data_IF_795367464208
#
_entry.id   IF_795367464208
#
_cell.length_a   1.000
_cell.length_b   1.000
_cell.length_c   1.000
_cell.angle_alpha   90.00
_cell.angle_beta   90.00
_cell.angle_gamma   90.00
#
_symmetry.space_group_name_H-M   'P 1'
#
loop_
_entity.id
_entity.type
_entity.pdbx_description
1 polymer ?
#
# COMPACT_ATOMS: atom_id res chain seq x y z
N UNK A 1 19.23 -69.95 39.79
CA UNK A 1 18.45 -69.70 38.81
C UNK A 1 18.48 -67.86 38.22
N UNK A 2 18.40 -68.48 36.73
CA UNK A 2 19.12 -68.09 35.83
C UNK A 2 18.00 -66.23 35.05
N UNK A 3 18.67 -65.18 35.48
CA UNK A 3 18.01 -63.85 34.53
C UNK A 3 18.46 -63.23 34.07
N UNK A 4 18.90 -63.51 32.94
CA UNK A 4 18.06 -62.55 31.53
C UNK A 4 18.24 -61.21 31.96
N UNK A 5 19.57 -59.96 31.22
CA UNK A 5 19.19 -59.59 29.79
C UNK A 5 18.61 -58.24 29.33
N UNK A 6 19.27 -57.06 29.02
CA UNK A 6 18.58 -56.19 27.97
C UNK A 6 19.07 -55.11 28.80
N UNK A 7 20.70 -54.16 28.09
CA UNK A 7 20.01 -52.94 27.87
C UNK A 7 19.16 -51.90 27.13
N UNK A 8 18.91 -50.91 27.88
CA UNK A 8 18.04 -49.55 26.49
C UNK A 8 19.06 -48.42 26.65
N UNK A 9 19.71 -47.88 25.48
CA UNK A 9 20.21 -46.79 25.24
C UNK A 9 18.67 -46.17 24.14
N UNK A 10 18.87 -45.29 24.66
CA UNK A 10 18.00 -43.64 23.40
C UNK A 10 17.02 -43.43 24.17
N UNK A 11 16.06 -42.37 24.23
CA UNK A 11 16.26 -41.50 23.30
C UNK A 11 15.50 -40.04 24.08
N UNK A 12 16.17 -39.07 23.94
CA UNK A 12 15.91 -37.66 24.34
C UNK A 12 14.92 -37.21 23.05
N UNK A 13 13.60 -37.47 23.15
CA UNK A 13 12.93 -36.80 22.38
C UNK A 13 12.41 -35.35 22.48
N UNK A 14 13.02 -34.14 21.91
CA UNK A 14 12.67 -33.07 22.17
C UNK A 14 11.86 -32.53 20.87
N UNK A 15 10.21 -32.71 21.68
CA UNK A 15 9.03 -32.05 20.74
C UNK A 15 8.85 -30.87 20.49
N UNK A 16 9.77 -30.24 20.36
CA UNK A 16 9.10 -28.84 19.60
C UNK A 16 8.56 -28.32 18.81
N UNK A 17 7.02 -28.76 18.59
CA UNK A 17 6.07 -28.21 17.79
C UNK A 17 5.91 -27.07 17.88
N UNK A 18 6.40 -26.03 16.80
CA UNK A 18 6.33 -24.50 16.50
C UNK A 18 4.82 -24.44 17.34
N UNK A 19 4.24 -23.11 17.54
CA UNK A 19 3.10 -22.84 17.04
C UNK A 19 2.76 -22.29 15.90
N UNK A 20 1.93 -23.45 15.14
CA UNK A 20 1.22 -23.07 13.89
C UNK A 20 0.97 -21.84 13.67
N UNK A 21 0.98 -20.95 12.46
CA UNK A 21 0.68 -19.64 12.38
C UNK A 21 -1.05 -19.81 12.24
N UNK A 22 -2.20 -19.08 13.12
CA UNK A 22 -3.57 -19.43 13.58
C UNK A 22 -4.17 -18.05 12.51
N UNK A 23 -4.76 -18.40 11.50
CA UNK A 23 -5.12 -17.31 10.13
C UNK A 23 -6.54 -16.83 10.83
N UNK A 24 -7.18 -17.53 11.63
CA UNK A 24 -8.64 -17.29 11.97
C UNK A 24 -8.50 -16.91 14.01
N UNK A 25 -7.11 -16.44 14.30
CA UNK A 25 -6.91 -16.16 15.82
C UNK A 25 -7.11 -14.85 16.45
N UNK A 26 -8.26 -14.65 17.25
CA UNK A 26 -8.18 -13.23 17.75
C UNK A 26 -7.56 -12.04 18.33
N UNK A 27 -6.52 -12.79 17.97
CA UNK A 27 -4.99 -12.12 19.24
C UNK A 27 -4.55 -10.82 17.94
N UNK A 28 -4.59 -9.61 18.62
CA UNK A 28 -4.83 -8.24 17.22
C UNK A 28 -2.85 -8.34 17.03
N UNK A 29 -2.54 -8.94 18.07
CA UNK A 29 -0.59 -9.30 17.67
C UNK A 29 -0.61 -10.11 16.13
N UNK A 30 -1.51 -10.76 15.85
CA UNK A 30 -1.43 -11.51 14.56
C UNK A 30 -1.81 -10.73 13.49
N UNK A 31 -2.76 -10.17 13.73
CA UNK A 31 -3.41 -9.13 12.78
C UNK A 31 -2.44 -8.09 12.01
N UNK A 32 -1.48 -7.69 13.10
CA UNK A 32 -0.65 -6.78 12.47
C UNK A 32 0.44 -7.70 11.07
N UNK A 33 0.51 -8.53 11.80
CA UNK A 33 1.53 -9.94 11.02
C UNK A 33 0.71 -10.05 9.34
N UNK A 34 -0.23 -10.37 8.97
CA UNK A 34 -0.72 -10.35 7.75
C UNK A 34 -1.54 -9.23 7.77
N UNK A 35 -1.27 -8.14 7.11
CA UNK A 35 -1.71 -7.14 6.28
C UNK A 35 -2.93 -7.22 4.48
N UNK A 36 -2.61 -8.48 4.47
CA UNK A 36 -3.42 -9.07 3.36
C UNK A 36 -4.23 -9.73 3.58
N UNK A 37 -5.14 -10.06 4.71
CA UNK A 37 -6.05 -10.89 5.35
C UNK A 37 -6.87 -9.97 6.31
N UNK A 38 -6.86 -8.48 6.45
CA UNK A 38 -7.65 -7.44 6.11
C UNK A 38 -8.27 -6.76 4.90
N UNK A 39 -9.53 -7.90 4.74
CA UNK A 39 -10.29 -7.49 3.47
C UNK A 39 -9.97 -5.88 3.34
N UNK A 40 -9.69 -5.44 1.98
CA UNK A 40 -9.69 -4.13 1.51
C UNK A 40 -11.13 -3.67 1.69
N UNK A 41 -11.27 -2.30 3.18
CA UNK A 41 -12.94 -1.86 3.35
C UNK A 41 -14.02 -3.15 3.75
N UNK A 42 -14.13 -3.47 4.94
CA UNK A 42 -15.25 -4.43 5.16
C UNK A 42 -16.51 -3.72 5.30
N UNK A 43 -16.90 -2.82 4.67
CA UNK A 43 -18.25 -1.80 4.23
C UNK A 43 -19.06 -3.10 3.11
N UNK A 44 -20.25 -3.60 4.30
CA UNK A 44 -21.15 -4.10 3.77
C UNK A 44 -21.93 -3.78 3.01
N UNK A 45 -22.35 -3.30 1.95
CA UNK A 45 -23.87 -2.65 1.62
C UNK A 45 -25.37 -3.16 2.21
N UNK A 46 -26.03 -2.25 3.13
CA UNK A 46 -27.95 -2.87 3.48
C UNK A 46 -28.61 -2.17 2.48
N UNK A 47 -28.96 -2.84 1.94
CA UNK A 47 -30.05 -2.27 0.80
C UNK A 47 -31.24 -2.39 1.06
N UNK A 48 -31.94 -1.19 1.55
CA UNK A 48 -33.16 -0.87 2.05
C UNK A 48 -34.48 -1.31 0.83
N UNK A 49 -35.57 -1.84 1.48
CA UNK A 49 -36.68 -1.73 0.82
C UNK A 49 -37.31 -0.65 -0.15
N UNK A 50 -37.49 -0.52 -1.20
CA UNK A 50 -37.90 0.79 -1.82
C UNK A 50 -39.61 1.59 -1.22
N UNK A 51 -39.43 2.98 -0.92
CA UNK A 51 -40.82 3.47 -0.75
C UNK A 51 -41.46 4.41 -1.63
N UNK A 52 -42.46 4.55 -1.14
CA UNK A 52 -43.53 5.04 -2.46
C UNK A 52 -44.04 3.91 -3.38
N UNK A 53 -43.76 2.82 -3.26
CA UNK A 53 -44.03 1.52 -3.72
C UNK A 53 -44.83 0.99 -2.82
N UNK A 54 -46.06 -0.07 -3.56
CA UNK A 54 -46.34 -1.58 -2.90
C UNK A 54 -44.91 -2.22 -1.71
N UNK A 55 -45.06 -2.51 -0.80
CA UNK A 55 -43.71 -3.18 0.12
C UNK A 55 -43.51 -4.48 -0.55
N UNK A 56 -44.19 -5.05 -1.20
CA UNK A 56 -43.63 -6.70 -2.14
C UNK A 56 -42.94 -6.33 -2.97
N UNK A 57 -43.40 -5.22 -3.56
CA UNK A 57 -42.74 -4.45 -5.09
C UNK A 57 -41.67 -3.99 -4.53
N UNK A 58 -41.30 -2.83 -3.14
CA UNK A 58 -40.20 -2.63 -2.42
C UNK A 58 -39.29 -3.70 -2.08
N UNK A 59 -39.91 -4.42 -1.91
CA UNK A 59 -38.44 -5.62 -1.39
C UNK A 59 -38.35 -6.04 -2.56
N UNK A 60 -39.25 -6.42 -3.45
CA UNK A 60 -38.40 -7.29 -4.74
C UNK A 60 -37.54 -6.54 -5.34
N UNK A 61 -37.26 -5.03 -5.28
CA UNK A 61 -36.64 -4.33 -6.21
C UNK A 61 -35.36 -4.17 -5.25
N UNK A 62 -35.05 -4.03 -3.89
CA UNK A 62 -33.93 -3.86 -2.87
C UNK A 62 -33.58 -5.71 -2.96
N UNK A 63 -34.22 -6.88 -3.46
CA UNK A 63 -33.73 -7.91 -3.51
C UNK A 63 -32.93 -8.01 -4.78
N UNK A 64 -33.57 -7.70 -6.15
CA UNK A 64 -32.61 -7.01 -6.99
C UNK A 64 -31.38 -6.71 -7.56
N UNK A 65 -31.77 -5.53 -6.33
CA UNK A 65 -30.58 -4.63 -6.10
C UNK A 65 -29.46 -5.28 -5.56
N UNK A 66 -29.84 -6.04 -4.16
CA UNK A 66 -28.74 -6.86 -3.50
C UNK A 66 -27.90 -7.79 -4.11
N UNK A 67 -28.77 -8.63 -5.16
CA UNK A 67 -28.15 -9.25 -6.18
C UNK A 67 -27.59 -8.83 -7.10
N UNK A 68 -27.69 -7.82 -7.91
CA UNK A 68 -27.03 -7.52 -8.75
C UNK A 68 -25.60 -7.06 -7.61
N UNK A 69 -25.33 -6.29 -6.52
CA UNK A 69 -24.18 -6.04 -5.60
C UNK A 69 -23.53 -7.28 -5.55
N UNK A 70 -23.83 -8.34 -5.27
CA UNK A 70 -23.59 -9.36 -4.97
C UNK A 70 -22.82 -9.97 -6.40
N UNK A 71 -23.32 -9.92 -7.65
CA UNK A 71 -22.35 -10.18 -8.95
C UNK A 71 -21.69 -9.84 -9.20
N UNK A 72 -21.33 -8.43 -8.52
CA UNK A 72 -19.75 -7.31 -8.98
C UNK A 72 -18.77 -7.03 -7.57
N UNK A 73 -19.27 -8.64 -7.15
CA UNK A 73 -18.51 -8.45 -5.64
C UNK A 73 -18.17 -7.43 -4.61
N UNK A 74 -19.66 -6.99 -4.52
CA UNK A 74 -19.76 -6.04 -3.51
C UNK A 74 -20.63 -7.02 -2.68
N UNK A 75 -20.27 -6.55 -1.53
CA UNK A 75 -20.91 -7.50 0.13
C UNK A 75 -22.11 -6.64 0.13
N UNK A 76 -23.26 -7.18 -0.19
CA UNK A 76 -24.92 -6.44 -0.21
C UNK A 76 -26.10 -7.44 0.44
N UNK A 77 -26.39 -6.80 1.34
CA UNK A 77 -27.43 -7.93 2.15
C UNK A 77 -28.56 -6.68 2.08
N UNK A 78 -29.62 -7.26 2.48
CA UNK A 78 -30.85 -6.65 3.01
C UNK A 78 -31.44 -6.55 4.29
N UNK A 79 -30.83 -7.79 4.93
CA UNK A 79 -31.52 -7.53 6.28
C UNK A 79 -30.10 -7.48 7.26
N UNK A 80 -28.83 -7.80 7.04
CA UNK A 80 -27.39 -7.37 7.84
C UNK A 80 -26.68 -6.45 7.75
N UNK A 81 -26.79 -5.48 8.73
CA UNK A 81 -25.57 -4.80 8.77
C UNK A 81 -24.72 -5.13 9.55
N UNK A 82 -23.45 -4.07 9.28
CA UNK A 82 -22.69 -4.48 10.53
C UNK A 82 -22.50 -2.72 10.39
N UNK A 83 -21.34 -2.41 11.74
CA UNK A 83 -21.20 -1.09 12.10
C UNK A 83 -20.89 0.00 10.78
N UNK A 84 -20.14 -0.67 9.94
CA UNK A 84 -19.49 0.45 8.91
C UNK A 84 -20.61 0.16 7.59
N UNK A 85 -21.86 -0.19 7.36
CA UNK A 85 -22.39 -0.27 6.33
C UNK A 85 -22.84 0.34 5.79
N UNK A 86 -22.47 1.14 4.64
CA UNK A 86 -23.38 1.94 3.95
C UNK A 86 -24.67 1.33 3.87
N UNK A 87 -25.74 2.09 3.70
CA UNK A 87 -27.42 2.47 3.21
C UNK A 87 -27.83 2.38 2.10
N UNK A 88 -28.10 2.01 1.01
CA UNK A 88 -28.93 1.92 -0.07
C UNK A 88 -30.33 2.27 0.31
N UNK A 89 -30.86 2.91 0.08
CA UNK A 89 -32.12 3.41 -0.26
C UNK A 89 -32.56 3.87 -1.48
N UNK A 90 -33.88 3.47 -1.59
CA UNK A 90 -34.99 3.86 -2.77
C UNK A 90 -35.86 4.74 -2.65
N UNK A 91 -36.95 5.58 -3.28
CA UNK A 91 -37.88 6.23 -3.19
C UNK A 91 -38.39 6.63 -4.51
N UNK A 92 -39.43 5.44 -4.33
CA UNK A 92 -40.50 5.16 -5.88
C UNK A 92 -41.68 6.38 -6.37
N UNK A 93 -41.42 6.56 -7.37
CA UNK A 93 -42.53 7.18 -8.26
C UNK A 93 -43.50 6.65 -9.05
N UNK A 94 -44.53 6.84 -9.29
CA UNK A 94 -45.26 6.10 -10.41
C UNK A 94 -45.49 7.70 -11.24
N UNK A 95 -44.88 7.54 -13.18
CA UNK A 95 -45.39 9.05 -13.40
C UNK A 95 -46.66 8.83 -14.12
N UNK A 96 -47.13 9.89 -14.78
CA UNK A 96 -48.47 10.00 -15.09
C UNK A 96 -48.20 9.08 -16.67
N UNK A 97 -47.89 8.97 -17.09
CA UNK A 97 -47.08 7.74 -18.43
C UNK A 97 -47.39 6.47 -18.08
N UNK A 98 -47.36 6.16 -16.77
CA UNK A 98 -47.29 4.70 -16.27
C UNK A 98 -45.58 4.12 -15.55
N UNK A 99 -44.95 5.03 -16.26
CA UNK A 99 -43.08 4.64 -15.66
C UNK A 99 -42.86 4.89 -14.45
N UNK A 100 -42.44 4.46 -13.76
CA UNK A 100 -41.61 4.15 -12.32
C UNK A 100 -40.54 5.08 -12.71
N UNK A 101 -40.04 5.86 -12.03
CA UNK A 101 -38.82 6.53 -10.94
C UNK A 101 -38.74 5.93 -9.85
N UNK A 102 -36.98 6.26 -10.01
CA UNK A 102 -36.48 5.42 -8.44
C UNK A 102 -35.29 6.47 -8.03
N UNK A 103 -35.68 6.95 -6.81
CA UNK A 103 -34.43 7.76 -6.56
C UNK A 103 -33.71 7.09 -5.48
N UNK A 104 -32.63 6.81 -6.07
CA UNK A 104 -31.27 6.18 -5.31
C UNK A 104 -30.52 7.07 -4.53
N UNK A 105 -30.24 6.31 -2.95
CA UNK A 105 -29.38 7.57 -2.23
C UNK A 105 -28.72 6.31 -1.68
N UNK A 106 -27.58 6.99 -1.41
CA UNK A 106 -26.33 5.92 -0.88
C UNK A 106 -25.96 6.92 0.37
N UNK A 107 -25.47 6.58 1.35
CA UNK A 107 -25.62 7.27 2.91
C UNK A 107 -24.49 6.08 3.46
N UNK A 108 -23.86 6.93 4.60
CA UNK A 108 -23.42 6.32 5.53
C UNK A 108 -23.42 6.41 6.88
N UNK A 109 -23.56 5.28 7.55
CA UNK A 109 -24.20 4.80 9.24
C UNK A 109 -24.62 6.13 9.81
N UNK A 110 -23.69 7.05 9.65
CA UNK A 110 -23.71 8.58 10.44
C UNK A 110 -25.23 9.41 9.73
N UNK A 111 -25.77 8.89 8.19
CA UNK A 111 -26.64 9.54 7.48
C UNK A 111 -26.45 10.40 6.65
N UNK A 112 -24.79 10.62 6.73
CA UNK A 112 -24.17 11.49 5.46
C UNK A 112 -24.47 10.90 4.31
N UNK A 113 -25.20 11.54 3.44
CA UNK A 113 -25.36 11.25 1.78
C UNK A 113 -23.61 11.29 1.06
N UNK A 114 -23.26 9.99 0.16
CA UNK A 114 -22.44 9.89 -0.14
C UNK A 114 -22.73 10.47 -1.99
N UNK A 115 -23.65 9.77 -2.74
CA UNK A 115 -24.33 9.91 -3.47
C UNK A 115 -25.24 9.72 -3.84
N UNK A 116 -25.89 10.08 -4.79
CA UNK A 116 -27.41 9.75 -5.63
C UNK A 116 -27.55 9.44 -6.94
N UNK A 117 -28.94 8.81 -7.09
CA UNK A 117 -29.00 8.52 -8.65
C UNK A 117 -30.62 8.08 -8.86
N UNK A 118 -31.39 8.69 -10.01
CA UNK A 118 -32.43 8.91 -10.19
C UNK A 118 -32.34 8.02 -11.66
N UNK A 119 -33.17 6.57 -11.86
CA UNK A 119 -33.37 6.34 -12.70
C UNK A 119 -34.91 5.81 -12.82
N UNK A 120 -35.35 6.01 -14.67
CA UNK A 120 -36.88 5.51 -14.88
C UNK A 120 -37.21 3.93 -15.64
N UNK A 121 -37.85 3.25 -14.97
CA UNK A 121 -38.26 2.00 -15.75
C UNK A 121 -39.34 1.87 -15.98
N UNK A 122 -39.87 1.54 -17.22
CA UNK A 122 -41.15 1.37 -17.48
C UNK A 122 -41.46 -0.76 -17.90
N UNK A 123 -40.81 -0.84 -17.38
CA UNK A 123 -40.24 -2.66 -17.54
C UNK A 123 -39.92 -3.82 -16.52
N UNK A 124 -39.81 -4.43 -16.52
CA UNK A 124 -38.94 -5.84 -15.52
C UNK A 124 -37.28 -5.80 -16.28
N UNK A 125 -37.56 -5.35 -17.57
CA UNK A 125 -36.15 -5.72 -18.10
C UNK A 125 -35.41 -4.49 -18.08
N UNK A 126 -35.98 -3.32 -17.60
CA UNK A 126 -35.56 -1.85 -17.47
C UNK A 126 -35.10 -2.05 -15.88
N UNK A 127 -35.88 -2.94 -14.80
CA UNK A 127 -35.72 -2.97 -13.78
C UNK A 127 -34.31 -3.35 -13.50
N UNK A 128 -34.28 -4.52 -14.29
CA UNK A 128 -32.89 -5.54 -14.04
C UNK A 128 -31.98 -5.00 -14.35
N UNK A 129 -31.86 -3.52 -15.33
CA UNK A 129 -31.12 -2.70 -16.16
C UNK A 129 -30.78 -1.40 -15.29
N UNK A 130 -31.64 -1.30 -14.66
CA UNK A 130 -31.11 -0.25 -13.29
C UNK A 130 -30.65 -0.89 -12.19
N UNK A 131 -30.67 -1.97 -11.78
CA UNK A 131 -30.38 -2.73 -10.14
C UNK A 131 -28.84 -3.30 -11.05
N UNK A 132 -28.44 -3.64 -12.04
CA UNK A 132 -27.28 -3.88 -12.38
C UNK A 132 -26.72 -2.26 -12.95
N UNK A 133 -26.89 -1.27 -13.25
CA UNK A 133 -26.69 0.41 -13.10
C UNK A 133 -26.12 0.79 -11.55
N UNK A 134 -27.14 0.21 -10.48
CA UNK A 134 -26.66 1.05 -9.08
C UNK A 134 -25.78 -0.20 -8.58
N UNK A 135 -25.57 -1.38 -8.99
CA UNK A 135 -24.50 -2.18 -8.37
C UNK A 135 -22.93 -1.70 -8.86
N UNK A 136 -23.19 -1.39 -10.64
CA UNK A 136 -21.81 -0.66 -11.28
C UNK A 136 -21.33 0.93 -10.39
N UNK A 137 -22.61 1.61 -10.07
CA UNK A 137 -21.96 2.71 -9.48
C UNK A 137 -22.06 2.80 -8.19
N UNK A 138 -21.51 2.08 -7.45
CA UNK A 138 -21.58 1.41 -5.91
C UNK A 138 -20.06 0.21 -5.69
N UNK A 139 -19.74 0.17 -6.67
CA UNK A 139 -18.67 -0.72 -7.05
C UNK A 139 -17.55 0.39 -6.72
N UNK A 140 -16.44 -0.51 -5.56
CA UNK A 140 -15.53 -0.15 -5.19
C UNK A 140 -14.36 0.26 -6.48
N UNK A 141 -14.69 1.41 -6.70
CA UNK A 141 -13.16 2.09 -7.40
C UNK A 141 -11.76 2.34 -6.56
N UNK A 142 -11.28 0.88 -7.31
CA UNK A 142 -10.17 0.70 -6.55
C UNK A 142 -9.11 2.13 -6.92
N UNK A 143 -9.63 2.81 -5.69
CA UNK A 143 -8.54 4.57 -5.66
C UNK A 143 -7.67 4.48 -6.90
N UNK A 144 -7.75 5.29 -7.64
CA UNK A 144 -6.25 6.06 -8.99
C UNK A 144 -5.42 5.76 -7.57
N UNK A 145 -4.54 4.98 -7.53
CA UNK A 145 -3.14 5.65 -6.55
C UNK A 145 -2.52 6.45 -7.37
N UNK A 146 -2.69 7.98 -7.13
CA UNK A 146 -1.62 8.94 -7.48
C UNK A 146 -0.52 8.04 -7.19
N UNK A 147 0.36 7.75 -8.29
CA UNK A 147 1.55 6.92 -7.90
C UNK A 147 2.80 8.17 -7.85
N UNK A 148 2.59 8.83 -6.61
CA UNK A 148 3.63 9.92 -6.55
C UNK A 148 5.17 9.02 -7.10
N UNK A 149 5.60 9.43 -7.95
CA UNK A 149 7.03 9.30 -8.23
C UNK A 149 8.04 10.48 -7.48
N UNK A 150 8.76 9.93 -7.14
CA UNK A 150 9.68 10.52 -6.16
C UNK A 150 10.61 11.75 -7.02
N UNK A 151 11.11 12.98 -7.19
CA UNK A 151 11.60 13.27 -7.37
C UNK A 151 13.21 13.28 -7.25
N UNK A 152 14.20 13.39 -8.33
CA UNK A 152 15.38 12.57 -7.08
C UNK A 152 16.53 13.72 -8.24
N UNK A 153 17.52 14.10 -7.00
CA UNK A 153 18.39 14.98 -7.51
C UNK A 153 19.52 13.88 -6.87
N UNK A 154 20.39 13.61 -7.54
CA UNK A 154 21.53 13.36 -7.16
C UNK A 154 22.96 14.37 -7.10
N UNK A 155 23.57 14.50 -5.77
CA UNK A 155 24.66 15.22 -5.13
C UNK A 155 26.11 14.92 -5.71
N UNK A 156 27.46 15.36 -6.12
CA UNK A 156 28.50 15.20 -5.80
C UNK A 156 28.47 13.87 -4.57
N UNK A 157 29.17 12.96 -4.77
CA UNK A 157 29.73 12.22 -3.72
C UNK A 157 31.15 12.61 -3.18
N UNK A 158 31.30 12.52 -1.91
CA UNK A 158 32.17 13.02 -1.41
C UNK A 158 33.48 12.14 -1.00
N UNK A 159 34.97 12.07 -0.90
CA UNK A 159 35.69 11.52 0.18
C UNK A 159 36.51 10.45 -0.85
N UNK A 160 35.84 9.70 -1.91
CA UNK A 160 36.02 8.51 -2.79
C UNK A 160 37.48 9.65 -3.85
N UNK A 161 38.69 8.48 -3.30
CA UNK A 161 39.77 8.45 -3.88
C UNK A 161 39.95 8.35 -5.60
N UNK A 162 41.12 9.29 -6.50
CA UNK A 162 40.87 8.50 -7.69
C UNK A 162 39.43 9.10 -8.84
N UNK A 163 39.35 8.38 -9.29
CA UNK A 163 37.90 8.63 -9.87
C UNK A 163 36.17 8.17 -9.46
N UNK A 164 36.61 7.56 -7.86
CA UNK A 164 35.46 7.27 -7.50
C UNK A 164 34.11 7.90 -6.77
N UNK A 165 34.26 8.92 -6.87
CA UNK A 165 33.44 10.36 -6.26
C UNK A 165 32.25 10.38 -7.87
N UNK A 166 32.88 10.41 -9.24
CA UNK A 166 32.53 10.84 -10.14
C UNK A 166 31.86 9.29 -10.83
N UNK A 167 32.30 8.57 -10.72
CA UNK A 167 31.79 6.74 -11.03
C UNK A 167 30.61 6.31 -10.18
N UNK A 168 31.12 6.52 -8.74
CA UNK A 168 29.70 6.14 -7.41
C UNK A 168 28.32 6.86 -8.03
N UNK A 169 28.58 8.21 -8.09
CA UNK A 169 27.41 8.85 -8.58
C UNK A 169 26.89 9.01 -9.98
N UNK A 170 27.48 8.48 -10.77
CA UNK A 170 27.07 8.11 -12.16
C UNK A 170 26.34 6.61 -12.28
N UNK A 171 27.15 5.56 -11.17
CA UNK A 171 26.38 4.18 -11.04
C UNK A 171 25.32 4.57 -10.52
N UNK A 172 24.99 5.51 -9.18
CA UNK A 172 23.81 5.68 -8.57
C UNK A 172 22.73 6.37 -9.44
N UNK A 173 22.67 6.74 -10.10
CA UNK A 173 22.34 7.93 -11.61
C UNK A 173 21.82 6.83 -12.40
N UNK A 174 22.36 5.98 -13.26
CA UNK A 174 22.01 4.93 -13.56
C UNK A 174 21.03 4.02 -13.00
N UNK A 175 21.57 3.80 -11.76
CA UNK A 175 20.95 2.74 -10.80
C UNK A 175 19.05 3.55 -10.42
N UNK A 176 19.17 4.73 -10.35
CA UNK A 176 17.82 5.26 -10.13
C UNK A 176 17.04 5.50 -11.38
N UNK A 177 17.40 5.67 -12.82
CA UNK A 177 16.97 5.72 -13.95
C UNK A 177 16.14 4.41 -13.88
N UNK A 178 16.10 3.37 -13.82
CA UNK A 178 15.81 1.78 -13.79
C UNK A 178 14.61 1.72 -12.45
N UNK A 179 14.33 2.71 -11.97
CA UNK A 179 14.00 2.80 -10.32
C UNK A 179 12.82 3.27 -10.94
N UNK A 180 11.14 3.45 -9.79
CA UNK A 180 10.30 3.97 -10.32
C UNK A 180 10.36 5.84 -9.41
N UNK A 181 11.38 6.54 -9.99
CA UNK A 181 11.75 8.00 -9.89
C UNK A 181 11.79 8.56 -10.82
N UNK A 182 12.07 9.79 -10.83
CA UNK A 182 11.82 10.80 -11.60
C UNK A 182 13.42 11.36 -11.23
N UNK A 183 14.52 11.31 -11.93
CA UNK A 183 15.59 12.10 -12.13
C UNK A 183 15.56 13.56 -12.30
N UNK A 184 15.78 14.32 -11.77
CA UNK A 184 15.80 15.86 -11.94
C UNK A 184 16.84 16.64 -11.70
N UNK A 185 17.82 17.50 -12.17
CA UNK A 185 19.24 17.70 -12.38
C UNK A 185 19.32 19.34 -11.12
N UNK A 186 18.04 19.77 -10.67
CA UNK A 186 17.60 20.70 -9.65
C UNK A 186 16.88 20.35 -8.95
N UNK A 187 17.20 20.70 -7.68
CA UNK A 187 16.08 20.13 -6.50
C UNK A 187 15.08 20.81 -6.67
N UNK A 188 13.70 19.76 -6.65
CA UNK A 188 12.59 19.89 -6.99
C UNK A 188 11.93 20.96 -5.50
N UNK A 189 10.91 21.27 -5.55
CA UNK A 189 10.49 22.24 -4.40
C UNK A 189 9.64 20.93 -3.62
N UNK A 190 9.43 19.71 -4.17
CA UNK A 190 8.88 18.54 -3.65
C UNK A 190 9.68 17.22 -3.80
N UNK A 191 10.76 17.61 -3.88
CA UNK A 191 12.24 16.60 -4.23
C UNK A 191 12.88 15.96 -3.04
N UNK A 192 13.86 14.78 -3.41
CA UNK A 192 14.56 14.45 -2.58
C UNK A 192 16.05 14.93 -3.36
N UNK A 193 16.91 14.98 -2.31
CA UNK A 193 18.29 14.69 -2.37
C UNK A 193 19.09 13.18 -1.92
N UNK A 194 19.64 12.76 -2.82
CA UNK A 194 20.62 11.82 -2.51
C UNK A 194 22.04 12.27 -2.76
N UNK A 195 23.00 12.05 -1.12
CA UNK A 195 24.33 12.46 -0.84
C UNK A 195 25.03 11.23 -0.92
N UNK A 196 26.59 11.01 -1.17
CA UNK A 196 27.43 9.74 -1.22
C UNK A 196 28.75 10.47 -0.62
N UNK A 197 28.94 9.92 0.89
CA UNK A 197 30.38 10.28 1.84
C UNK A 197 31.02 8.53 1.68
N UNK A 198 31.96 8.91 0.97
CA UNK A 198 32.98 7.71 1.36
C UNK A 198 34.02 7.70 2.43
N UNK A 199 34.25 7.15 3.39
CA UNK A 199 35.43 6.93 4.24
C UNK A 199 36.55 5.67 3.67
N UNK A 200 37.54 5.73 3.83
CA UNK A 200 38.62 4.60 3.87
C UNK A 200 39.44 4.97 5.05
N UNK A 201 39.70 3.66 5.65
CA UNK A 201 40.43 3.41 6.89
C UNK A 201 41.29 1.97 6.69
N UNK A 202 42.56 2.54 6.64
CA UNK A 202 44.08 1.36 6.50
C UNK A 202 44.07 0.71 7.83
N UNK A 203 43.80 -0.66 7.70
CA UNK A 203 43.70 -1.32 8.60
C UNK A 203 45.10 -2.01 8.79
N UNK A 204 45.68 -2.43 10.55
CA UNK A 204 46.85 -3.09 10.71
C UNK A 204 47.39 -4.48 9.58
N UNK A 205 46.24 -4.49 9.11
CA UNK A 205 46.96 -5.98 8.03
C UNK A 205 46.93 -5.71 7.21
N UNK A 206 46.70 -4.33 7.08
CA UNK A 206 47.18 -4.25 5.24
C UNK A 206 45.98 -4.05 3.66
N UNK A 207 44.74 -4.34 5.07
CA UNK A 207 43.84 -3.98 3.99
C UNK A 207 43.05 -2.70 4.38
N UNK A 208 42.18 -2.01 3.50
CA UNK A 208 41.53 -1.22 3.86
C UNK A 208 40.26 -1.33 3.87
N UNK A 209 39.64 -0.77 5.04
CA UNK A 209 37.68 -0.62 5.11
C UNK A 209 37.39 0.15 4.97
N UNK A 210 36.56 0.07 3.93
CA UNK A 210 35.68 1.22 2.52
C UNK A 210 33.99 1.48 3.58
N UNK A 211 33.76 2.60 3.83
CA UNK A 211 32.29 2.74 4.28
C UNK A 211 31.93 3.75 3.45
N UNK A 212 30.51 3.54 2.86
CA UNK A 212 29.45 4.46 1.80
C UNK A 212 28.52 4.62 2.97
N UNK A 213 28.06 5.71 2.58
CA UNK A 213 27.10 6.17 3.24
C UNK A 213 26.26 7.47 2.09
N UNK A 214 24.99 6.78 1.77
CA UNK A 214 24.08 7.55 0.95
C UNK A 214 22.81 7.79 1.73
N UNK A 215 22.81 9.52 1.97
CA UNK A 215 22.44 10.45 3.01
C UNK A 215 20.96 10.52 1.77
N UNK A 216 20.16 10.48 2.03
CA UNK A 216 18.43 10.64 1.60
C UNK A 216 18.24 11.90 2.35
N UNK A 217 18.11 13.10 1.79
CA UNK A 217 17.29 14.20 1.90
C UNK A 217 16.05 14.53 1.58
N UNK A 218 15.47 15.65 2.05
CA UNK A 218 14.46 16.15 1.19
C UNK A 218 14.67 17.62 1.12
N UNK A 219 13.64 18.18 0.05
CA UNK A 219 13.79 19.62 -0.36
C UNK A 219 14.36 20.67 0.24
N UNK A 220 14.77 20.57 1.59
CA UNK A 220 14.95 21.96 2.51
C UNK A 220 15.87 21.29 2.99
N UNK A 221 16.86 20.38 2.83
CA UNK A 221 18.09 19.58 3.43
C UNK A 221 17.85 18.91 4.35
N UNK A 222 16.38 18.42 5.33
CA UNK A 222 16.46 17.81 6.31
C UNK A 222 16.78 16.56 5.75
N UNK A 223 17.64 15.66 6.55
CA UNK A 223 17.90 14.52 6.65
C UNK A 223 16.77 13.25 7.01
N UNK A 224 16.44 12.22 5.93
CA UNK A 224 15.17 11.64 6.08
C UNK A 224 15.93 9.95 6.32
N UNK A 225 16.95 9.50 5.84
CA UNK A 225 17.90 8.18 6.64
C UNK A 225 19.10 8.26 5.53
N UNK A 226 19.51 7.23 6.44
CA UNK A 226 20.79 6.91 5.40
C UNK A 226 21.04 5.10 5.13
N UNK A 227 21.89 5.01 4.20
CA UNK A 227 22.14 3.88 3.43
C UNK A 227 23.65 3.38 3.88
N UNK A 228 23.89 3.32 4.79
CA UNK A 228 25.11 2.51 4.84
C UNK A 228 25.69 1.16 4.14
N UNK A 229 27.00 1.34 3.60
CA UNK A 229 27.68 -0.17 3.10
C UNK A 229 28.89 0.23 3.55
N UNK A 230 29.20 -1.26 4.34
CA UNK A 230 30.75 -1.58 4.90
C UNK A 230 31.61 -2.50 4.28
N UNK A 231 32.86 -2.27 3.74
CA UNK A 231 33.70 -4.17 2.81
C UNK A 231 34.96 -3.69 3.23
N UNK A 232 35.47 -4.76 3.72
CA UNK A 232 37.04 -4.64 3.33
C UNK A 232 37.72 -5.44 2.12
N UNK A 233 38.38 -4.27 1.70
CA UNK A 233 39.04 -4.42 0.28
C UNK A 233 40.59 -4.58 0.88
N UNK A 234 41.61 -5.55 -0.46
CA UNK A 234 42.65 -5.01 -0.58
C UNK A 234 43.37 -4.08 -0.21
N UNK A 235 43.96 -3.80 0.45
CA UNK A 235 44.89 -2.33 0.82
C UNK A 235 45.44 -1.40 -0.77
N UNK A 236 44.56 0.11 -0.75
CA UNK A 236 45.34 0.65 -1.97
C UNK A 236 44.37 0.23 -3.66
N UNK A 237 43.61 -0.79 -3.61
CA UNK A 237 42.98 -1.17 -4.36
C UNK A 237 42.36 -0.46 -4.99
N UNK A 238 41.77 0.85 -4.17
CA UNK A 238 40.55 1.46 -4.96
C UNK A 238 41.37 2.84 -4.47
N UNK A 239 42.44 3.23 -4.90
CA UNK A 239 42.90 4.46 -4.59
C UNK A 239 42.91 5.07 -5.78
N UNK A 240 42.81 4.79 -6.98
CA UNK A 240 42.73 5.39 -8.58
C UNK A 240 41.22 5.16 -8.90
N UNK A 241 40.78 3.81 -9.73
CA UNK A 241 39.98 3.59 -9.74
C UNK A 241 38.88 2.70 -9.42
N UNK A 242 37.49 2.53 -9.12
CA UNK A 242 36.11 2.64 -8.96
C UNK A 242 35.46 1.31 -10.09
N UNK A 243 36.16 1.73 -11.56
CA UNK A 243 35.26 1.14 -12.57
C UNK A 243 34.13 0.14 -12.41
N UNK A 244 34.90 -0.93 -11.42
CA UNK A 244 34.58 -2.49 -11.37
C UNK A 244 33.51 -2.50 -10.17
N UNK A 245 33.18 -1.48 -9.28
CA UNK A 245 32.87 -1.71 -8.01
C UNK A 245 32.17 -0.61 -8.39
N UNK A 246 31.72 0.24 -8.82
CA UNK A 246 30.61 1.68 -8.73
C UNK A 246 29.50 1.12 -8.95
N UNK A 247 29.16 0.27 -9.98
CA UNK A 247 28.11 0.00 -10.46
C UNK A 247 27.21 -1.36 -9.47
N UNK A 248 28.19 -2.14 -9.30
CA UNK A 248 27.57 -3.14 -7.58
C UNK A 248 26.87 -2.54 -6.59
N UNK A 249 28.24 -1.27 -5.91
CA UNK A 249 27.79 -0.71 -5.13
C UNK A 249 26.26 0.24 -5.18
N UNK A 250 25.98 0.76 -6.15
CA UNK A 250 25.09 1.31 -6.43
C UNK A 250 23.93 0.99 -6.29
N UNK A 251 24.02 -0.75 -7.38
CA UNK A 251 22.81 -1.68 -7.38
C UNK A 251 22.76 -1.95 -5.72
N UNK A 252 23.17 -2.06 -5.16
CA UNK A 252 23.01 -2.82 -3.74
C UNK A 252 22.10 -1.78 -2.84
N UNK A 253 22.66 -0.40 -2.88
CA UNK A 253 22.28 1.09 -2.32
C UNK A 253 20.34 1.03 -2.80
N UNK A 254 20.60 0.78 -4.08
CA UNK A 254 19.24 1.31 -4.41
C UNK A 254 17.96 0.68 -3.60
N UNK A 255 17.48 -0.46 -3.52
CA UNK A 255 16.68 -0.94 -2.78
C UNK A 255 16.33 0.08 -1.19
N UNK A 256 17.34 -0.30 -0.49
CA UNK A 256 17.36 1.23 0.81
C UNK A 256 17.07 2.68 0.32
N UNK A 257 17.30 3.28 -0.87
CA UNK A 257 17.45 4.64 -0.79
C UNK A 257 15.54 4.38 -1.49
N UNK A 258 15.47 3.73 -2.48
CA UNK A 258 13.88 3.57 -2.82
C UNK A 258 12.98 3.80 -1.96
N UNK A 259 13.20 2.88 -0.47
CA UNK A 259 12.50 2.20 0.51
C UNK A 259 12.45 3.96 1.28
N UNK A 260 13.47 4.23 1.40
CA UNK A 260 13.12 5.70 2.29
C UNK A 260 12.59 7.07 1.54
N UNK A 261 12.59 6.60 0.30
CA UNK A 261 11.82 8.13 -0.82
C UNK A 261 10.53 7.82 -0.60
N UNK A 262 10.25 6.70 -0.96
CA UNK A 262 8.38 5.76 -0.88
C UNK A 262 7.75 6.54 0.82
N UNK A 263 8.39 6.19 1.60
CA UNK A 263 8.41 6.57 3.40
C UNK A 263 8.08 7.71 3.63
N UNK A 264 9.06 8.58 2.99
CA UNK A 264 8.86 9.96 3.34
C UNK A 264 8.01 10.77 2.21
N UNK A 265 7.33 9.75 1.22
CA UNK A 265 6.15 10.55 0.38
C UNK A 265 4.75 10.13 1.07
N UNK A 266 4.67 9.01 1.67
CA UNK A 266 3.70 8.06 2.69
C UNK A 266 3.52 9.28 3.73
N UNK A 267 4.51 9.46 4.13
CA UNK A 267 4.29 10.73 5.66
C UNK A 267 3.65 11.81 4.97
N UNK A 268 4.17 12.82 4.18
CA UNK A 268 4.19 13.52 3.29
C UNK A 268 2.33 13.65 2.83
N UNK A 269 1.77 12.77 2.68
CA UNK A 269 0.42 12.49 2.35
C UNK A 269 -0.49 12.50 3.47
N UNK A 270 0.42 11.94 4.40
CA UNK A 270 -0.32 11.66 6.10
C UNK A 270 -0.82 13.07 6.34
N UNK A 271 0.20 13.77 5.97
CA UNK A 271 0.76 15.25 6.81
C UNK A 271 -0.76 16.07 6.19
N UNK A 272 -0.70 15.88 4.91
CA UNK A 272 -1.53 16.90 3.62
C UNK A 272 -2.69 16.58 4.34
N UNK A 273 -3.26 15.27 4.73
CA UNK A 273 -4.56 14.88 5.20
C UNK A 273 -4.96 14.78 6.82
N UNK A 274 -4.43 15.80 7.31
CA UNK A 274 -4.54 16.38 8.43
C UNK A 274 -5.70 16.96 8.58
N UNK A 275 -6.71 17.21 10.04
CA UNK A 275 -8.01 17.71 9.65
C UNK A 275 -7.66 19.87 9.57
N UNK A 276 -8.53 19.60 8.44
CA UNK A 276 -8.67 21.33 8.13
C UNK A 276 -9.34 21.93 9.37
N UNK A 277 -8.25 22.67 10.01
CA UNK A 277 -8.57 23.27 11.28
C UNK A 277 -9.92 24.34 10.50
N UNK A 278 -10.70 23.94 10.85
CA UNK A 278 -12.05 24.95 10.90
C UNK A 278 -11.56 25.82 11.76
N UNK A 279 -10.91 27.37 11.09
CA UNK A 279 -11.08 28.84 11.88
C UNK A 279 -12.16 29.36 11.39
N UNK A 280 -12.46 29.70 12.97
CA UNK A 280 -13.95 30.52 13.77
C UNK A 280 -14.14 31.68 12.62
#
# INVERSE_FOLDING_TARGET
MIGAVAGLGGLLLLAACGQVPQPFSKDEANLAKAPFLIAPTTEGVVVLPVEGVPADTGQLIADLAAEALQKQDVAANVRISNRASLFLSGAGRRLPDGRMEIAWTLARPDGTVIGERTDIVASDAQLSESTAKVAAWLRPQKPDVVVIVPKVTVYPVDGAPGDGNDLLRRALELALDRAPVQLTTDVAENGHVVQGDVSITRLNTGNDRVVISWIVLDAHGKQIGVVDQDNVVPGGSLDRSWGAVAAPIADAALGGIVALLKESEAARAAVGIGPATLTN
#
